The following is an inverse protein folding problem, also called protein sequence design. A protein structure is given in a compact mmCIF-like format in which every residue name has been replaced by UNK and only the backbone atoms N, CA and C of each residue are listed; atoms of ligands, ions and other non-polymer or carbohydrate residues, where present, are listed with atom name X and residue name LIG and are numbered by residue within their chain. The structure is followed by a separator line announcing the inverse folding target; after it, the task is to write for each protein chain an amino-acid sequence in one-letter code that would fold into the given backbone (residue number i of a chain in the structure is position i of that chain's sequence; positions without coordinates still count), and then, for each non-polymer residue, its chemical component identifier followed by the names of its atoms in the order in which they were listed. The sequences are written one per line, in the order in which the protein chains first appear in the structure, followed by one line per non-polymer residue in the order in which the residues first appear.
data_IF_289551448308
#
_entry.id   IF_289551448308
#
_cell.length_a   1.000
_cell.length_b   1.000
_cell.length_c   1.000
_cell.angle_alpha   90.00
_cell.angle_beta   90.00
_cell.angle_gamma   90.00
#
_symmetry.space_group_name_H-M   'P 1'
#
loop_
_entity.id
_entity.type
_entity.pdbx_description
1 polymer ?
#
# COMPACT_ATOMS: atom_id res chain seq x y z
N UNK A 1 -22.81 6.20 3.65
CA UNK A 1 -23.52 5.27 5.08
C UNK A 1 -22.40 4.94 5.22
N UNK A 2 -22.35 4.43 6.68
CA UNK A 2 -21.64 3.96 7.15
C UNK A 2 -21.67 2.48 7.22
N UNK A 3 -20.41 1.75 7.36
CA UNK A 3 -20.53 0.11 7.52
C UNK A 3 -20.74 -0.61 8.27
N UNK A 4 -21.43 -1.64 7.88
CA UNK A 4 -22.11 -2.54 8.97
C UNK A 4 -20.74 -3.40 9.90
N UNK A 5 -21.05 -3.85 11.22
CA UNK A 5 -20.17 -4.74 11.37
C UNK A 5 -20.08 -6.04 10.92
N UNK A 6 -20.24 -6.54 10.07
CA UNK A 6 -20.32 -7.88 8.92
C UNK A 6 -18.92 -6.96 8.02
N UNK A 7 -18.99 -5.97 7.51
CA UNK A 7 -18.24 -5.23 6.70
C UNK A 7 -17.06 -4.73 7.10
N UNK A 8 -17.32 -4.48 8.16
CA UNK A 8 -15.99 -4.47 8.94
C UNK A 8 -15.05 -5.51 8.98
N UNK A 9 -15.87 -6.80 9.86
CA UNK A 9 -15.10 -7.88 10.21
C UNK A 9 -14.49 -8.75 8.72
N UNK A 10 -15.15 -8.30 7.61
CA UNK A 10 -14.95 -9.31 6.45
C UNK A 10 -13.35 -8.25 5.96
N UNK A 11 -13.47 -7.00 5.48
CA UNK A 11 -12.80 -5.85 5.42
C UNK A 11 -11.54 -6.60 5.95
N UNK A 12 -11.49 -6.48 7.41
CA UNK A 12 -10.59 -7.13 8.70
C UNK A 12 -10.15 -8.08 8.36
N UNK A 13 -10.22 -9.28 7.70
CA UNK A 13 -10.51 -10.83 7.58
C UNK A 13 -9.38 -10.59 6.11
N UNK A 14 -10.03 -9.58 5.07
CA UNK A 14 -8.73 -9.57 4.01
C UNK A 14 -7.71 -9.46 3.89
N UNK A 15 -7.62 -7.86 4.56
CA UNK A 15 -6.10 -7.35 5.08
C UNK A 15 -5.64 -8.14 5.80
N UNK A 16 -5.68 -9.52 6.72
CA UNK A 16 -5.20 -10.02 7.37
C UNK A 16 -4.68 -11.03 6.95
N UNK A 17 -5.35 -11.68 6.11
CA UNK A 17 -4.72 -12.76 4.81
C UNK A 17 -4.50 -12.22 3.68
N UNK A 18 -4.21 -11.17 3.49
CA UNK A 18 -3.08 -10.38 2.48
C UNK A 18 -2.20 -10.56 2.77
N UNK A 19 -1.84 -10.30 4.12
CA UNK A 19 -0.54 -9.97 4.99
C UNK A 19 0.81 -11.75 4.77
N UNK A 20 0.22 -12.59 4.19
CA UNK A 20 0.49 -13.83 4.30
C UNK A 20 1.14 -14.09 2.89
N UNK A 21 2.24 -14.84 3.14
CA UNK A 21 2.70 -15.78 1.97
C UNK A 21 2.51 -16.44 0.97
N UNK A 22 1.27 -16.12 0.44
CA UNK A 22 0.25 -17.48 -0.39
C UNK A 22 -0.02 -16.81 -1.56
N UNK A 23 -0.34 -17.47 -2.60
CA UNK A 23 -0.56 -17.58 -3.78
C UNK A 23 -2.35 -16.79 -3.62
N UNK A 24 -3.11 -17.48 -2.50
CA UNK A 24 -4.61 -16.73 -2.39
C UNK A 24 -3.87 -15.23 -1.60
N UNK A 25 -3.25 -15.14 -0.79
CA UNK A 25 -3.00 -13.74 -0.24
C UNK A 25 -2.35 -12.52 -1.76
N UNK A 26 -1.43 -12.54 -2.27
CA UNK A 26 -1.30 -12.19 -3.41
C UNK A 26 -2.50 -11.76 -4.40
N UNK A 27 -3.51 -12.35 -4.59
CA UNK A 27 -4.88 -12.41 -5.22
C UNK A 27 -5.62 -11.34 -4.33
N UNK A 28 -6.04 -11.41 -3.32
CA UNK A 28 -6.45 -10.77 -2.05
C UNK A 28 -5.69 -9.51 -2.00
N UNK A 29 -4.87 -9.13 -1.94
CA UNK A 29 -3.64 -7.80 -1.78
C UNK A 29 -4.16 -7.22 -3.16
N UNK A 30 -4.02 -7.59 -4.58
CA UNK A 30 -4.54 -7.15 -5.96
C UNK A 30 -5.71 -6.47 -5.94
N UNK A 31 -6.60 -7.20 -5.35
CA UNK A 31 -7.95 -6.52 -4.69
C UNK A 31 -7.98 -5.48 -4.36
N UNK A 32 -7.57 -5.77 -3.12
CA UNK A 32 -7.99 -4.57 -2.28
C UNK A 32 -7.04 -3.32 -2.53
N UNK A 33 -5.70 -3.31 -3.09
CA UNK A 33 -5.15 -2.17 -3.64
C UNK A 33 -5.70 -1.72 -5.07
N UNK A 34 -6.31 -2.68 -6.22
CA UNK A 34 -6.94 -2.13 -7.33
C UNK A 34 -8.55 -0.87 -6.22
N UNK A 35 -9.26 -1.62 -5.46
CA UNK A 35 -10.14 -0.71 -4.78
C UNK A 35 -9.64 0.60 -4.46
N UNK A 36 -8.59 0.35 -3.73
CA UNK A 36 -7.91 1.61 -3.32
C UNK A 36 -7.66 2.52 -4.47
N UNK A 37 -6.63 2.32 -5.52
CA UNK A 37 -6.63 3.08 -6.84
C UNK A 37 -6.02 1.98 -7.75
N UNK A 38 -6.59 1.59 -8.62
CA UNK A 38 -6.69 0.81 -9.76
C UNK A 38 -5.38 1.64 -10.83
N UNK A 39 -5.19 3.10 -11.42
CA UNK A 39 -4.51 3.10 -12.03
C UNK A 39 -2.81 3.39 -11.04
N UNK A 40 -2.61 3.19 -10.11
CA UNK A 40 -1.28 3.30 -9.36
C UNK A 40 -0.89 1.73 -8.72
N UNK A 41 -1.91 1.15 -8.09
CA UNK A 41 -1.71 0.05 -7.92
C UNK A 41 -2.11 -1.27 -8.69
N UNK A 42 -3.01 -1.35 -9.78
CA UNK A 42 -2.78 -1.80 -10.74
C UNK A 42 -4.07 -2.87 -10.90
N UNK A 43 -4.74 -3.15 -12.04
CA UNK A 43 -6.23 -3.52 -11.62
C UNK A 43 -6.53 -5.38 -11.03
N UNK A 44 -7.43 -6.06 -10.99
CA UNK A 44 -7.67 -7.09 -10.39
C UNK A 44 -8.44 -7.71 -11.33
N UNK A 45 -8.01 -8.89 -12.23
CA UNK A 45 -9.14 -9.87 -12.44
C UNK A 45 -9.78 -11.19 -11.92
N UNK A 46 -11.43 -10.65 -12.26
CA UNK A 46 -12.23 -11.37 -11.62
C UNK A 46 -12.16 -12.96 -11.52
N UNK A 47 -11.54 -13.63 -12.74
CA UNK A 47 -10.84 -14.29 -12.88
C UNK A 47 -10.03 -15.38 -11.81
N UNK A 48 -9.57 -14.63 -10.95
CA UNK A 48 -8.75 -15.15 -9.60
C UNK A 48 -9.37 -15.55 -8.62
N UNK A 49 -10.87 -15.31 -9.06
CA UNK A 49 -12.22 -15.68 -8.03
C UNK A 49 -12.08 -17.21 -7.40
N UNK A 50 -11.74 -17.66 -8.70
CA UNK A 50 -11.82 -18.88 -8.78
C UNK A 50 -11.25 -20.30 -8.41
N UNK A 51 -9.87 -19.19 -8.07
CA UNK A 51 -8.61 -19.55 -7.20
C UNK A 51 -8.21 -19.46 -5.65
N UNK A 52 -9.41 -18.47 -5.24
CA UNK A 52 -9.83 -18.02 -3.71
C UNK A 52 -10.74 -19.67 -2.92
N UNK A 53 -10.55 -19.26 -1.45
CA UNK A 53 -11.36 -20.08 -0.89
C UNK A 53 -12.69 -19.66 -1.00
N UNK A 54 -14.13 -20.45 -0.44
CA UNK A 54 -14.82 -19.67 -1.08
C UNK A 54 -15.61 -18.51 0.24
N UNK A 55 -14.76 -18.57 1.83
CA UNK A 55 -15.07 -17.82 2.56
C UNK A 55 -14.57 -16.01 2.25
N UNK A 56 -13.42 -16.43 1.88
CA UNK A 56 -12.30 -14.83 0.91
C UNK A 56 -13.30 -14.28 -0.02
N UNK A 57 -13.95 -15.60 -0.87
CA UNK A 57 -14.80 -14.89 -1.78
C UNK A 57 -16.22 -14.05 -1.11
N UNK A 58 -16.59 -14.07 -0.03
CA UNK A 58 -17.58 -13.75 0.15
C UNK A 58 -17.43 -12.58 1.07
N UNK A 59 -16.20 -12.39 1.68
CA UNK A 59 -16.00 -10.91 1.86
C UNK A 59 -15.48 -10.29 1.54
N UNK A 60 -14.77 -10.40 -0.17
CA UNK A 60 -14.62 -9.89 -1.61
C UNK A 60 -16.32 -9.13 -1.72
N UNK A 61 -17.00 -9.92 -1.82
CA UNK A 61 -18.46 -9.69 -1.89
C UNK A 61 -19.57 -9.15 -1.25
N UNK A 62 -19.17 -8.96 0.50
CA UNK A 62 -19.40 -7.92 0.89
C UNK A 62 -19.29 -6.97 1.02
N UNK A 63 -18.14 -6.19 0.81
CA UNK A 63 -17.11 -5.46 0.67
C UNK A 63 -18.06 -4.82 -0.78
N UNK A 64 -17.52 -5.84 -1.55
CA UNK A 64 -17.85 -4.89 -3.08
C UNK A 64 -19.63 -4.41 -2.88
N UNK A 65 -20.38 -4.92 -2.09
CA UNK A 65 -21.97 -4.87 -2.27
C UNK A 65 -21.75 -3.50 -1.27
N UNK A 66 -21.30 -3.38 -0.03
CA UNK A 66 -21.17 -2.33 0.61
C UNK A 66 -20.52 -0.76 0.08
N UNK A 67 -19.75 -1.05 -1.14
CA UNK A 67 -19.45 -0.05 -1.90
C UNK A 67 -20.34 0.34 -2.87
N UNK A 68 -21.31 -0.64 -3.58
CA UNK A 68 -22.31 0.18 -4.37
C UNK A 68 -22.96 0.32 -3.74
N UNK A 69 -23.74 0.10 -2.55
CA UNK A 69 -24.95 0.75 -1.35
C UNK A 69 -24.61 2.33 -1.22
N UNK A 70 -23.29 2.20 -0.94
CA UNK A 70 -22.31 3.78 -0.16
C UNK A 70 -22.12 4.63 -0.65
N UNK A 71 -22.55 4.39 -2.35
CA UNK A 71 -21.61 5.29 -3.10
C UNK A 71 -20.74 5.48 -3.88
N UNK A 72 -19.66 4.16 -3.14
CA UNK A 72 -18.16 3.84 -3.75
C UNK A 72 -17.50 4.71 -2.56
N UNK A 73 -17.36 4.12 -1.88
CA UNK A 73 -15.98 4.44 -0.62
C UNK A 73 -14.18 4.22 -0.45
N UNK A 74 -13.76 4.59 0.04
CA UNK A 74 -12.61 4.16 -0.48
C UNK A 74 -11.81 3.74 1.16
N UNK A 75 -10.42 3.47 1.36
CA UNK A 75 -10.04 2.68 2.36
C UNK A 75 -10.23 3.76 3.65
N UNK A 76 -9.55 4.50 3.71
CA UNK A 76 -9.39 5.72 4.29
C UNK A 76 -11.02 6.39 4.91
N UNK A 77 -11.84 6.34 4.49
CA UNK A 77 -13.30 6.61 4.43
C UNK A 77 -13.90 6.03 5.38
N UNK A 78 -13.42 4.80 5.56
CA UNK A 78 -14.10 3.38 6.47
C UNK A 78 -12.67 3.41 7.64
N UNK A 79 -11.94 4.19 7.60
CA UNK A 79 -10.93 3.45 8.65
C UNK A 79 -9.95 3.27 8.58
N UNK A 80 -9.37 1.86 7.47
CA UNK A 80 -8.95 0.99 7.07
C UNK A 80 -7.20 1.65 6.39
N UNK A 81 -6.99 2.88 6.54
CA UNK A 81 -5.75 3.65 6.02
C UNK A 81 -4.48 3.06 6.25
N UNK A 82 -4.33 2.91 7.60
CA UNK A 82 -2.72 2.18 7.91
C UNK A 82 -2.81 0.89 7.52
N UNK A 83 -3.92 0.16 7.19
CA UNK A 83 -4.04 -1.28 6.90
C UNK A 83 -3.41 -1.33 5.44
N UNK A 84 -4.19 -0.57 4.61
CA UNK A 84 -4.21 0.01 3.38
C UNK A 84 -2.62 0.15 3.08
N UNK A 85 -2.20 1.25 3.50
CA UNK A 85 -0.37 1.83 3.79
C UNK A 85 0.47 0.56 3.90
N UNK A 86 0.05 0.01 4.89
CA UNK A 86 1.11 -1.73 5.05
C UNK A 86 0.76 -2.48 3.73
N UNK A 87 -0.22 -2.94 3.42
CA UNK A 87 -0.56 -3.53 2.43
C UNK A 87 0.15 -3.08 1.28
N UNK A 88 0.81 -2.02 0.64
CA UNK A 88 0.58 -1.45 0.02
C UNK A 88 2.49 -1.39 -0.39
N UNK A 89 3.04 -0.97 1.00
CA UNK A 89 4.05 -1.17 1.40
C UNK A 89 4.92 -2.99 0.92
N UNK A 90 4.15 -3.69 1.38
CA UNK A 90 4.69 -4.88 0.98
C UNK A 90 4.47 -5.19 -0.40
N UNK A 91 3.54 -4.73 -0.78
CA UNK A 91 2.93 -5.36 -2.46
C UNK A 91 4.25 -4.59 -3.54
N UNK A 92 4.15 -3.15 -3.21
CA UNK A 92 4.21 -1.70 -3.83
C UNK A 92 5.77 -1.30 -3.40
N UNK A 93 6.54 -1.69 -3.00
CA UNK A 93 8.24 -1.33 -2.15
C UNK A 93 8.69 -0.10 -2.94
N UNK A 94 8.92 -0.19 -4.14
CA UNK A 94 9.21 0.66 -5.03
C UNK A 94 8.32 1.55 -5.45
N UNK A 95 6.84 2.13 -4.83
CA UNK A 95 6.50 3.26 -4.71
C UNK A 95 7.38 4.38 -3.89
N UNK A 96 7.30 3.77 -2.84
CA UNK A 96 8.46 4.34 -1.95
C UNK A 96 9.58 4.53 -1.81
N UNK A 97 10.25 3.40 -2.61
CA UNK A 97 11.70 3.89 -2.95
C UNK A 97 11.74 5.01 -4.07
N UNK A 98 10.94 4.96 -4.66
CA UNK A 98 10.77 5.73 -6.01
C UNK A 98 11.15 7.54 -5.74
N UNK A 99 10.35 7.70 -4.37
CA UNK A 99 10.89 8.90 -3.81
C UNK A 99 12.12 9.26 -2.84
N UNK A 100 12.61 8.07 -2.75
CA UNK A 100 14.23 8.13 -2.25
C UNK A 100 15.29 9.32 -3.52
N UNK A 101 15.19 8.41 -4.50
CA UNK A 101 16.05 9.29 -5.60
C UNK A 101 15.59 10.52 -6.34
N UNK A 102 14.31 10.72 -5.99
CA UNK A 102 13.61 12.16 -6.62
C UNK A 102 13.92 12.95 -5.36
N UNK A 103 13.89 12.92 -4.20
CA UNK A 103 15.05 14.11 -2.99
C UNK A 103 16.12 13.87 -3.19
N UNK A 104 16.88 12.91 -3.44
CA UNK A 104 18.28 13.37 -3.24
C UNK A 104 18.90 13.93 -4.92
N UNK A 105 17.74 13.92 -5.74
CA UNK A 105 17.84 14.84 -7.05
C UNK A 105 17.68 16.41 -7.07
N UNK A 106 17.41 17.09 -5.60
CA UNK A 106 17.30 18.55 -5.67
C UNK A 106 18.99 18.70 -5.94
N UNK A 107 18.97 19.65 -6.28
CA UNK A 107 20.11 20.23 -7.06
C UNK A 107 22.00 20.30 -6.27
N UNK A 108 22.87 19.97 -6.95
CA UNK A 108 24.05 20.41 -6.26
C UNK A 108 23.87 21.51 -6.43
N UNK A 109 23.59 22.37 -4.97
CA UNK A 109 24.32 23.74 -4.49
C UNK A 109 25.39 23.63 -4.95
N UNK A 110 25.90 24.68 -5.58
CA UNK A 110 27.81 25.17 -6.23
C UNK A 110 28.50 25.19 -4.99
N UNK A 111 29.62 24.52 -4.61
CA UNK A 111 30.33 24.67 -4.30
C UNK A 111 31.11 23.70 -3.04
N UNK A 112 31.00 22.51 -3.35
CA UNK A 112 31.93 21.41 -2.75
C UNK A 112 33.21 20.59 -3.30
N UNK A 113 34.02 21.30 -3.03
CA UNK A 113 35.19 20.31 -3.90
C UNK A 113 35.50 19.18 -3.76
N UNK A 114 35.91 19.23 -5.12
CA UNK A 114 36.30 17.80 -5.71
C UNK A 114 36.68 16.97 -5.78
N UNK A 115 37.55 16.74 -3.86
CA UNK A 115 38.93 15.74 -3.85
C UNK A 115 38.48 14.74 -2.54
N UNK A 116 36.80 14.82 -2.26
CA UNK A 116 36.03 13.91 -1.45
C UNK A 116 35.65 12.97 -2.04
N UNK A 117 35.74 12.48 -3.21
CA UNK A 117 35.16 11.30 -3.60
C UNK A 117 35.69 9.97 -3.36
N UNK A 118 37.27 9.93 -2.47
CA UNK A 118 37.84 8.77 -2.76
C UNK A 118 38.04 7.30 -1.75
N UNK A 119 37.17 7.48 -0.92
CA UNK A 119 37.25 6.77 -0.09
C UNK A 119 35.68 6.53 0.43
N UNK A 120 35.36 5.17 0.06
CA UNK A 120 33.70 4.45 0.44
C UNK A 120 33.71 3.42 -0.02
N UNK A 121 34.09 2.46 -1.33
CA UNK A 121 33.51 1.17 -1.04
C UNK A 121 33.51 0.32 0.02
N UNK A 122 32.69 -0.83 0.21
CA UNK A 122 32.64 -1.78 0.49
C UNK A 122 32.21 -2.23 2.19
N UNK A 123 30.69 -2.66 2.00
CA UNK A 123 30.59 -3.89 3.05
C UNK A 123 29.01 -3.68 3.18
N UNK A 124 28.04 -4.46 2.53
CA UNK A 124 26.86 -4.67 2.97
C UNK A 124 26.22 -5.69 4.14
N UNK A 125 25.97 -4.77 5.35
CA UNK A 125 25.25 -5.87 6.61
C UNK A 125 23.70 -6.32 6.42
N UNK A 126 23.85 -7.29 6.87
CA UNK A 126 22.08 -7.58 6.77
C UNK A 126 21.51 -7.71 8.30
N UNK A 127 20.17 -7.90 7.99
CA UNK A 127 18.95 -7.64 8.67
C UNK A 127 19.42 -8.26 10.00
N UNK A 128 19.88 -6.60 10.63
CA UNK A 128 19.59 -6.03 11.74
C UNK A 128 19.31 -4.51 11.39
N UNK A 129 17.98 -4.52 11.58
CA UNK A 129 17.56 -2.84 11.78
C UNK A 129 16.26 -3.08 11.65
N UNK A 130 14.99 -3.40 11.91
CA UNK A 130 13.61 -3.29 11.25
C UNK A 130 13.19 -3.23 12.18
N UNK A 131 13.82 -2.39 13.40
CA UNK A 131 13.04 -1.75 14.50
C UNK A 131 13.06 -0.48 15.00
N UNK A 132 13.80 0.31 14.03
CA UNK A 132 14.32 1.71 14.47
C UNK A 132 13.85 2.82 13.24
N UNK A 133 13.39 2.11 12.36
CA UNK A 133 12.80 3.82 11.26
C UNK A 133 11.44 3.44 11.78
N UNK A 134 11.14 4.04 12.98
CA UNK A 134 9.71 4.32 13.09
C UNK A 134 9.74 5.56 13.43
N UNK A 135 9.66 6.58 12.22
CA UNK A 135 9.83 7.71 12.38
C UNK A 135 9.30 8.77 11.23
N UNK A 136 7.97 9.15 11.03
CA UNK A 136 7.93 9.87 10.58
C UNK A 136 7.54 9.77 8.65
N UNK A 137 6.52 9.34 8.46
CA UNK A 137 6.11 8.65 6.95
C UNK A 137 4.89 9.56 7.76
N UNK A 138 5.18 10.77 6.79
CA UNK A 138 4.75 11.96 7.13
C UNK A 138 2.63 11.56 6.36
N UNK A 139 1.40 11.77 6.86
CA UNK A 139 0.69 11.59 6.22
C UNK A 139 0.62 12.28 5.00
N UNK A 140 0.80 13.17 4.80
CA UNK A 140 0.78 13.82 3.21
C UNK A 140 1.50 13.14 2.05
N UNK A 141 2.01 12.21 2.42
CA UNK A 141 3.22 11.53 1.39
C UNK A 141 1.56 10.28 0.85
N UNK A 142 0.89 10.10 1.72
CA UNK A 142 -0.12 8.93 1.35
C UNK A 142 -1.34 9.39 0.50
N UNK A 143 -1.47 10.33 0.66
CA UNK A 143 -2.48 11.08 -0.86
C UNK A 143 -1.93 10.97 -2.04
N UNK A 144 -0.62 10.70 -2.36
CA UNK A 144 -0.10 10.22 -3.83
C UNK A 144 -0.94 8.89 -3.72
N UNK A 145 -1.11 8.10 -2.91
CA UNK A 145 -1.60 6.53 -3.37
C UNK A 145 -3.19 5.88 -3.01
N UNK A 146 -3.35 7.36 -2.64
CA UNK A 146 -5.43 7.09 -2.41
C UNK A 146 -6.14 7.75 -3.42
N UNK A 147 -6.44 7.10 -3.82
CA UNK A 147 -7.74 9.20 -5.17
C UNK A 147 -8.54 9.76 -4.24
N UNK A 148 -7.80 10.82 -4.02
CA UNK A 148 -8.62 11.93 -3.15
C UNK A 148 -7.67 13.27 -2.67
N UNK A 149 -6.11 13.12 -3.47
CA UNK A 149 -5.15 14.04 -2.90
C UNK A 149 -5.40 14.94 -3.99
N UNK A 150 -6.02 16.02 -3.66
CA UNK A 150 -6.25 17.29 -4.19
C UNK A 150 -4.67 17.92 -3.92
N UNK A 151 -3.94 18.11 -4.76
CA UNK A 151 -3.04 19.27 -4.72
C UNK A 151 -3.86 20.75 -4.41
N UNK A 152 -3.73 20.87 -3.44
CA UNK A 152 -4.09 22.03 -3.07
C UNK A 152 -3.26 22.70 -2.21
#
# INVERSE_FOLDING_TARGET
MQPSQSVIDAVDRLFTKAMWDTGQARKIAKFLMSWGNEPVHGGFDLAHIRDLDTEISRDMWTLTEYLFASGFKYPIDIGFEDRFVALVRLYRPDLFERKVFQSAAGEPDGDTDADSLRQAEHTPPGLKGLAQTMGHSSPDSLRFYLPGGKNT
#
